data_IF_222391112820
#
_entry.id   IF_222391112820
#
_cell.length_a   1.000
_cell.length_b   1.000
_cell.length_c   1.000
_cell.angle_alpha   90.00
_cell.angle_beta   90.00
_cell.angle_gamma   90.00
#
_symmetry.space_group_name_H-M   'P 1'
#
loop_
_entity.id
_entity.type
_entity.pdbx_description
1 polymer ?
#
# COMPACT_ATOMS: atom_id res chain seq x y z
N UNK A 1 24.12 -44.91 -12.16
CA UNK A 1 23.41 -45.58 -10.83
C UNK A 1 23.90 -45.25 -9.70
N UNK A 2 25.19 -46.26 -9.47
CA UNK A 2 25.53 -46.41 -7.81
C UNK A 2 25.32 -45.05 -7.47
N UNK A 3 26.70 -43.83 -8.11
CA UNK A 3 26.15 -42.76 -7.78
C UNK A 3 24.73 -41.84 -7.19
N UNK A 4 23.79 -42.63 -8.06
CA UNK A 4 22.50 -41.37 -7.59
C UNK A 4 22.25 -41.97 -6.17
N UNK A 5 21.86 -43.73 -6.56
CA UNK A 5 21.75 -44.32 -5.11
C UNK A 5 22.51 -43.90 -3.90
N UNK A 6 23.58 -43.61 -4.31
CA UNK A 6 24.56 -43.20 -2.61
C UNK A 6 24.04 -41.91 -2.43
N UNK A 7 23.47 -40.47 -3.10
CA UNK A 7 22.92 -39.70 -3.13
C UNK A 7 21.91 -39.72 -2.71
N UNK A 8 20.44 -40.85 -2.72
CA UNK A 8 19.44 -40.71 -2.16
C UNK A 8 20.02 -41.52 -0.89
N UNK A 9 20.09 -42.39 -0.69
CA UNK A 9 21.04 -42.69 0.70
C UNK A 9 21.39 -41.85 1.27
N UNK A 10 22.46 -41.03 1.62
CA UNK A 10 22.79 -39.77 2.20
C UNK A 10 21.93 -38.66 2.26
N UNK A 11 20.51 -38.52 1.13
CA UNK A 11 19.78 -37.61 1.90
C UNK A 11 18.61 -38.41 2.63
N UNK A 12 18.49 -39.58 3.25
CA UNK A 12 18.09 -40.35 3.86
C UNK A 12 18.90 -39.85 5.32
N UNK A 13 20.00 -40.15 5.10
CA UNK A 13 20.76 -40.19 6.21
C UNK A 13 20.71 -38.85 6.93
N UNK A 14 20.73 -37.78 6.18
CA UNK A 14 20.56 -36.51 6.44
C UNK A 14 19.47 -36.18 7.23
N UNK A 15 18.27 -37.09 7.28
CA UNK A 15 16.74 -36.74 7.98
C UNK A 15 16.18 -36.02 7.53
N UNK A 16 16.24 -35.81 5.85
CA UNK A 16 15.77 -35.16 5.12
C UNK A 16 15.80 -33.88 4.86
N UNK A 17 17.18 -32.94 5.52
CA UNK A 17 17.47 -31.54 5.64
C UNK A 17 18.16 -30.99 4.18
N UNK A 18 18.77 -32.00 3.65
CA UNK A 18 20.08 -31.75 2.92
C UNK A 18 19.31 -31.59 1.00
N UNK A 19 18.85 -30.52 0.96
CA UNK A 19 17.92 -30.05 -0.12
C UNK A 19 19.10 -29.65 -1.10
N UNK A 20 20.42 -29.28 -1.13
CA UNK A 20 21.25 -29.30 -2.35
C UNK A 20 21.41 -30.72 -2.78
N UNK A 21 21.75 -32.18 -2.00
CA UNK A 21 21.19 -33.23 -2.73
C UNK A 21 19.85 -33.67 -3.12
N UNK A 22 18.97 -32.72 -3.15
CA UNK A 22 17.77 -33.18 -3.79
C UNK A 22 17.85 -32.34 -5.22
N UNK A 23 18.43 -31.79 -5.53
CA UNK A 23 18.75 -30.76 -6.58
C UNK A 23 19.45 -31.60 -7.59
N UNK A 24 20.23 -32.13 -7.05
CA UNK A 24 21.38 -32.82 -8.02
C UNK A 24 20.91 -34.34 -8.09
N UNK A 25 19.81 -35.04 -7.22
CA UNK A 25 19.56 -35.89 -7.63
C UNK A 25 18.20 -36.45 -8.51
N UNK A 26 17.72 -35.38 -8.53
CA UNK A 26 16.50 -34.50 -9.46
C UNK A 26 16.97 -34.83 -10.83
N UNK A 27 18.17 -33.73 -11.38
CA UNK A 27 19.10 -33.09 -12.52
C UNK A 27 19.76 -34.44 -13.04
N UNK A 28 20.30 -35.23 -12.11
CA UNK A 28 20.60 -36.81 -12.69
C UNK A 28 19.73 -37.34 -12.75
N UNK A 29 18.61 -37.35 -12.46
CA UNK A 29 17.59 -38.62 -12.23
C UNK A 29 16.63 -38.84 -13.99
N UNK A 30 16.42 -37.14 -14.56
CA UNK A 30 16.13 -36.55 -15.50
C UNK A 30 16.69 -36.60 -17.12
N UNK A 31 18.07 -36.69 -16.89
CA UNK A 31 18.53 -38.01 -17.59
C UNK A 31 19.12 -39.52 -18.34
N UNK A 32 18.31 -40.06 -17.14
CA UNK A 32 17.94 -41.52 -17.15
C UNK A 32 16.87 -41.76 -17.91
N UNK A 33 17.34 -42.95 -19.18
CA UNK A 33 16.14 -43.47 -19.89
C UNK A 33 16.21 -44.87 -19.55
N UNK A 34 14.37 -44.57 -20.06
CA UNK A 34 14.33 -46.83 -20.09
C UNK A 34 14.45 -47.41 -18.49
N UNK A 35 15.08 -48.31 -18.94
CA UNK A 35 15.35 -49.36 -17.80
C UNK A 35 15.66 -49.05 -16.46
N UNK A 36 16.93 -48.07 -16.60
CA UNK A 36 17.80 -47.39 -15.44
C UNK A 36 17.17 -46.53 -14.33
N UNK A 37 15.98 -45.96 -15.50
CA UNK A 37 15.10 -44.82 -14.53
C UNK A 37 14.05 -45.61 -13.85
N UNK A 38 13.15 -46.77 -14.69
CA UNK A 38 12.58 -47.56 -13.80
C UNK A 38 12.88 -48.08 -12.88
N UNK A 39 14.41 -48.55 -12.66
CA UNK A 39 14.95 -49.44 -11.44
C UNK A 39 14.91 -48.43 -10.17
N UNK A 40 15.06 -46.67 -10.50
CA UNK A 40 15.76 -45.73 -9.32
C UNK A 40 14.45 -45.53 -9.17
N UNK A 41 13.05 -45.45 -10.41
CA UNK A 41 11.77 -44.77 -9.70
C UNK A 41 11.22 -45.01 -8.47
N UNK A 42 11.26 -45.99 -7.84
CA UNK A 42 10.80 -46.49 -6.48
C UNK A 42 11.58 -45.59 -5.12
N UNK A 43 13.02 -45.81 -5.63
CA UNK A 43 13.93 -44.80 -4.36
C UNK A 43 13.63 -43.26 -4.75
N UNK A 44 13.08 -42.89 -5.86
CA UNK A 44 12.51 -41.16 -6.09
C UNK A 44 11.53 -40.67 -4.71
N UNK A 45 10.43 -41.86 -4.69
CA UNK A 45 9.90 -41.10 -3.45
C UNK A 45 9.84 -40.37 -2.47
N UNK A 46 11.31 -40.67 -1.69
CA UNK A 46 11.38 -40.21 -0.95
C UNK A 46 11.96 -38.46 -1.03
N UNK A 47 12.52 -38.40 -2.39
CA UNK A 47 13.30 -37.09 -2.98
C UNK A 47 12.15 -36.32 -3.27
N UNK A 48 11.11 -36.87 -3.79
CA UNK A 48 9.76 -35.92 -4.07
C UNK A 48 9.04 -35.65 -2.97
N UNK A 49 9.16 -36.46 -1.90
CA UNK A 49 8.52 -35.84 -0.51
C UNK A 49 9.27 -34.73 0.09
N UNK A 50 10.55 -35.13 0.06
CA UNK A 50 11.64 -34.28 0.42
C UNK A 50 11.74 -33.11 -0.13
N UNK A 51 11.26 -32.62 -1.38
CA UNK A 51 11.06 -31.53 -2.14
C UNK A 51 10.11 -31.25 -2.17
N UNK A 52 8.62 -31.75 -1.97
CA UNK A 52 7.18 -30.98 -1.30
C UNK A 52 7.54 -30.24 0.07
N UNK A 53 8.01 -31.37 0.84
CA UNK A 53 8.30 -30.88 2.37
C UNK A 53 9.00 -29.45 2.70
N UNK A 54 10.12 -29.06 1.58
CA UNK A 54 10.53 -27.81 1.01
C UNK A 54 10.24 -26.72 0.97
N UNK A 55 9.91 -27.39 -0.27
CA UNK A 55 8.68 -26.05 -0.78
C UNK A 55 7.75 -25.98 0.06
N UNK A 56 7.08 -26.65 0.45
CA UNK A 56 5.88 -26.12 1.65
C UNK A 56 6.65 -25.38 2.36
N UNK A 57 7.89 -25.36 3.19
CA UNK A 57 8.30 -24.67 4.21
C UNK A 57 9.45 -23.05 3.47
N UNK A 58 9.26 -23.33 2.49
CA UNK A 58 10.28 -21.74 1.90
C UNK A 58 8.78 -21.03 1.60
N UNK A 59 8.10 -21.32 1.40
CA UNK A 59 6.45 -20.64 1.21
C UNK A 59 6.40 -20.59 -0.70
N UNK A 60 6.95 -22.10 -0.81
CA UNK A 60 6.50 -21.92 -2.39
C UNK A 60 5.51 -23.18 -3.03
N UNK A 61 4.56 -22.49 -2.91
CA UNK A 61 3.35 -23.21 -2.97
C UNK A 61 2.86 -23.75 -4.21
N UNK A 62 2.73 -23.09 -5.30
CA UNK A 62 2.38 -23.19 -6.30
C UNK A 62 3.41 -24.87 -7.41
N UNK A 63 4.99 -24.54 -6.80
CA UNK A 63 5.62 -25.18 -7.07
C UNK A 63 5.81 -26.99 -6.40
N UNK A 64 5.09 -26.71 -4.74
CA UNK A 64 4.71 -27.52 -3.84
C UNK A 64 3.67 -28.40 -3.96
N UNK A 65 2.79 -28.51 -5.00
CA UNK A 65 1.35 -28.66 -5.29
C UNK A 65 2.01 -29.80 -6.41
N UNK A 66 2.87 -29.47 -7.05
CA UNK A 66 3.68 -30.38 -8.34
C UNK A 66 4.03 -31.30 -7.80
N UNK A 67 4.80 -31.27 -6.74
CA UNK A 67 5.69 -32.55 -5.63
C UNK A 67 4.51 -33.08 -4.91
N UNK A 68 3.69 -32.50 -4.62
CA UNK A 68 2.65 -33.38 -3.58
C UNK A 68 2.29 -34.32 -4.80
N UNK A 69 1.60 -34.14 -6.08
CA UNK A 69 0.78 -34.27 -6.57
C UNK A 69 1.89 -35.63 -7.22
N UNK A 70 2.90 -35.74 -7.41
CA UNK A 70 4.09 -36.54 -7.51
C UNK A 70 4.43 -37.71 -6.50
N UNK A 71 4.38 -37.49 -5.31
CA UNK A 71 4.50 -37.98 -4.17
C UNK A 71 3.40 -38.73 -3.64
N UNK A 72 1.74 -38.20 -3.94
CA UNK A 72 0.66 -39.03 -3.82
C UNK A 72 0.37 -40.21 -4.74
N UNK A 73 0.70 -39.65 -6.18
CA UNK A 73 0.16 -40.79 -7.68
C UNK A 73 1.20 -41.58 -7.14
N UNK A 74 2.64 -41.67 -6.44
CA UNK A 74 3.89 -42.37 -6.59
C UNK A 74 3.41 -43.83 -5.60
N UNK A 75 3.72 -45.31 -6.51
CA UNK A 75 3.38 -46.73 -6.15
C UNK A 75 3.86 -46.40 -4.60
N UNK A 76 4.75 -46.62 -4.20
CA UNK A 76 5.04 -46.59 -2.64
C UNK A 76 4.40 -45.71 -1.87
N UNK A 77 3.39 -44.51 -1.83
CA UNK A 77 2.61 -44.01 -1.09
C UNK A 77 1.58 -44.83 -0.51
N UNK A 78 1.12 -45.74 -1.09
CA UNK A 78 -0.09 -46.46 -0.48
C UNK A 78 0.58 -47.59 0.94
N UNK A 79 2.54 -47.51 0.96
CA UNK A 79 2.75 -48.38 1.56
C UNK A 79 3.56 -47.49 2.70
N UNK A 80 3.11 -45.78 2.56
CA UNK A 80 3.42 -45.35 3.98
C UNK A 80 3.14 -45.26 5.00
N UNK A 81 3.55 -45.18 6.07
CA UNK A 81 2.89 -44.98 7.33
C UNK A 81 2.08 -43.76 7.79
N UNK A 82 0.69 -44.24 8.75
CA UNK A 82 -0.41 -43.97 8.65
C UNK A 82 0.07 -42.12 8.93
N UNK A 83 0.70 -42.09 9.97
CA UNK A 83 0.96 -40.23 10.55
C UNK A 83 1.63 -39.96 9.57
N UNK A 84 2.87 -40.38 8.49
CA UNK A 84 3.78 -39.79 7.70
C UNK A 84 2.44 -39.27 6.56
N UNK A 85 1.44 -40.18 6.29
CA UNK A 85 0.50 -39.97 5.01
C UNK A 85 -0.67 -38.80 5.86
N UNK A 86 -1.08 -38.99 6.51
CA UNK A 86 -1.47 -37.70 7.78
C UNK A 86 -1.23 -36.28 7.47
N UNK A 87 0.28 -35.91 7.51
CA UNK A 87 1.33 -35.09 7.81
C UNK A 87 1.06 -34.91 6.10
N UNK A 88 1.45 -35.37 5.00
CA UNK A 88 1.46 -35.43 3.77
C UNK A 88 0.51 -34.62 3.22
N UNK A 89 -1.28 -34.99 3.78
CA UNK A 89 -2.06 -34.46 3.30
C UNK A 89 -2.64 -33.67 3.67
N UNK A 90 -2.12 -33.14 5.19
CA UNK A 90 -2.58 -31.95 5.94
C UNK A 90 -1.60 -30.92 5.19
N UNK A 91 -0.02 -31.12 4.87
CA UNK A 91 0.68 -29.83 4.29
C UNK A 91 0.37 -29.94 2.80
N UNK A 92 -0.38 -30.80 2.25
CA UNK A 92 -1.23 -30.69 0.68
C UNK A 92 -2.22 -29.54 0.92
N UNK A 93 -3.10 -30.23 1.71
CA UNK A 93 -3.97 -29.12 1.83
C UNK A 93 -3.88 -28.19 2.11
N UNK A 94 -3.21 -27.03 3.10
CA UNK A 94 -2.56 -26.23 3.56
C UNK A 94 -2.29 -25.34 2.22
N UNK A 95 -1.50 -26.41 1.72
CA UNK A 95 -0.56 -25.62 0.17
C UNK A 95 -1.78 -25.44 -0.97
N UNK A 96 -2.75 -26.30 -1.13
CA UNK A 96 -3.72 -26.51 -2.13
C UNK A 96 -4.90 -24.51 -1.30
N UNK A 97 -4.66 -24.37 -0.24
CA UNK A 97 -5.42 -23.69 0.70
C UNK A 97 -4.89 -22.48 0.37
N UNK A 98 -3.69 -21.89 0.86
CA UNK A 98 -2.58 -20.76 0.24
C UNK A 98 -2.92 -20.26 -1.44
N UNK A 99 -2.59 -21.64 -2.16
CA UNK A 99 -2.78 -21.23 -3.96
C UNK A 99 -3.75 -20.72 -4.12
N UNK A 100 -5.09 -21.38 -3.61
CA UNK A 100 -6.31 -20.68 -3.75
C UNK A 100 -6.47 -19.17 -3.18
N UNK A 101 -5.87 -18.74 -2.10
CA UNK A 101 -5.75 -17.12 -1.36
C UNK A 101 -4.25 -16.49 -2.69
N UNK A 102 -4.00 -17.24 -3.57
CA UNK A 102 -2.85 -16.30 -4.18
C UNK A 102 -3.58 -16.39 -5.75
N UNK A 103 -3.97 -16.96 -6.04
CA UNK A 103 -4.74 -17.33 -7.54
C UNK A 103 -5.98 -17.26 -7.57
N UNK A 104 -6.59 -16.97 -6.44
CA UNK A 104 -8.52 -17.28 -6.46
C UNK A 104 -9.42 -18.31 -7.26
N UNK A 105 -8.54 -19.38 -7.47
CA UNK A 105 -8.74 -20.47 -8.34
C UNK A 105 -9.79 -21.04 -7.24
N UNK A 106 -10.43 -21.40 -7.58
CA UNK A 106 -11.85 -22.61 -6.62
C UNK A 106 -11.28 -23.67 -6.71
N UNK A 107 -10.52 -24.66 -7.94
CA UNK A 107 -10.20 -25.74 -7.74
C UNK A 107 -8.98 -26.01 -6.85
N UNK A 108 -8.25 -24.98 -6.26
CA UNK A 108 -7.34 -25.43 -5.36
C UNK A 108 -8.62 -25.64 -3.83
N UNK A 109 -8.95 -24.51 -3.83
CA UNK A 109 -10.33 -24.66 -2.42
C UNK A 109 -10.82 -25.92 -2.18
N UNK A 110 -11.10 -26.39 -3.84
CA UNK A 110 -12.05 -28.11 -4.04
C UNK A 110 -11.52 -29.11 -3.34
N UNK A 111 -9.69 -29.07 -4.22
CA UNK A 111 -9.38 -30.04 -3.60
C UNK A 111 -8.10 -29.80 -2.60
N UNK A 112 -8.19 -28.77 -1.79
CA UNK A 112 -7.51 -29.10 -0.23
C UNK A 112 -9.10 -29.89 0.68
N UNK A 113 -10.69 -29.12 0.66
CA UNK A 113 -11.28 -29.84 1.08
C UNK A 113 -11.50 -31.33 1.01
N UNK A 114 -10.84 -31.67 -0.36
CA UNK A 114 -11.04 -33.52 -0.65
C UNK A 114 -10.17 -33.95 0.56
N UNK A 115 -8.84 -33.16 0.38
CA UNK A 115 -7.60 -33.73 1.38
C UNK A 115 -8.14 -34.27 2.24
N UNK A 116 -8.83 -32.89 3.07
CA UNK A 116 -9.01 -32.91 4.79
C UNK A 116 -10.39 -34.20 4.92
N UNK A 117 -11.33 -33.87 3.29
CA UNK A 117 -12.12 -35.21 4.06
C UNK A 117 -11.81 -36.84 3.85
N UNK A 118 -10.43 -36.93 2.99
CA UNK A 118 -10.18 -37.82 3.03
C UNK A 118 -9.20 -38.69 4.55
N UNK A 119 -8.72 -37.71 4.95
CA UNK A 119 -7.84 -37.63 6.44
C UNK A 119 -8.83 -38.06 7.44
N UNK A 120 -10.36 -37.08 7.28
CA UNK A 120 -11.25 -37.13 8.54
C UNK A 120 -11.58 -38.89 8.29
N UNK A 121 -11.45 -39.50 7.34
CA UNK A 121 -11.71 -41.03 6.68
C UNK A 121 -10.68 -42.06 7.40
N UNK A 122 -9.73 -41.33 7.58
CA UNK A 122 -8.32 -42.40 8.13
C UNK A 122 -8.12 -42.38 9.49
N UNK A 123 -8.41 -41.46 10.33
CA UNK A 123 -8.33 -41.47 11.36
C UNK A 123 -9.29 -40.61 12.24
N UNK A 124 -10.54 -41.66 12.74
CA UNK A 124 -11.52 -40.90 13.54
C UNK A 124 -11.26 -40.48 15.08
N UNK A 125 -10.42 -41.76 15.87
CA UNK A 125 -10.13 -41.29 16.78
C UNK A 125 -8.97 -40.26 17.62
N UNK A 126 -7.67 -40.23 16.68
CA UNK A 126 -6.68 -39.62 16.97
C UNK A 126 -6.36 -38.73 16.36
N UNK A 127 -7.30 -38.04 15.08
CA UNK A 127 -6.77 -36.79 14.78
C UNK A 127 -8.17 -35.28 15.70
N UNK A 128 -8.24 -35.40 16.25
CA UNK A 128 -9.18 -34.43 16.72
C UNK A 128 -8.39 -33.81 17.95
N UNK A 129 -7.15 -33.97 18.25
CA UNK A 129 -5.75 -33.46 18.81
C UNK A 129 -4.69 -33.17 18.14
N UNK A 130 -4.59 -33.25 16.87
CA UNK A 130 -3.57 -32.79 16.36
C UNK A 130 -3.84 -31.38 15.62
N UNK A 131 -2.65 -30.71 16.01
CA UNK A 131 -2.95 -29.09 16.36
C UNK A 131 -2.69 -28.50 14.57
N UNK A 132 -1.45 -29.55 13.76
CA UNK A 132 -1.69 -29.16 12.74
C UNK A 132 -2.94 -29.51 11.39
N UNK A 133 -3.91 -30.55 11.79
CA UNK A 133 -5.30 -30.61 11.39
C UNK A 133 -6.29 -29.32 11.90
N UNK A 134 -6.20 -29.13 12.73
CA UNK A 134 -6.74 -28.12 13.82
C UNK A 134 -6.61 -27.01 13.19
N UNK A 135 -4.92 -26.33 12.59
CA UNK A 135 -4.69 -25.44 11.82
C UNK A 135 -5.36 -25.13 9.90
N UNK A 136 -5.12 -26.54 9.70
CA UNK A 136 -5.67 -26.75 8.15
C UNK A 136 -7.43 -26.42 8.08
N UNK A 137 -8.22 -26.42 8.96
CA UNK A 137 -9.61 -26.98 9.16
C UNK A 137 -9.83 -25.54 9.68
N UNK A 138 -9.14 -25.04 10.84
CA UNK A 138 -9.01 -23.38 10.71
C UNK A 138 -9.15 -22.48 9.24
N UNK A 139 -7.73 -23.01 8.74
CA UNK A 139 -7.84 -21.96 7.55
C UNK A 139 -9.01 -22.45 6.42
N UNK A 140 -9.52 -23.72 6.39
CA UNK A 140 -10.49 -24.12 5.21
C UNK A 140 -11.54 -22.98 5.55
N UNK A 141 -11.85 -22.67 7.36
CA UNK A 141 -12.99 -21.63 7.11
C UNK A 141 -13.10 -20.73 7.49
N UNK A 142 -11.89 -20.40 7.58
CA UNK A 142 -11.73 -18.69 7.97
C UNK A 142 -11.58 -18.26 5.67
N UNK A 143 -10.99 -19.34 5.24
CA UNK A 143 -11.09 -18.64 3.90
C UNK A 143 -12.94 -18.78 3.16
N UNK A 144 -13.57 -19.96 3.92
CA UNK A 144 -15.16 -20.14 3.75
C UNK A 144 -15.92 -18.37 4.22
N UNK A 145 -15.67 -18.02 5.47
CA UNK A 145 -15.93 -17.38 6.15
C UNK A 145 -15.40 -15.95 5.63
N UNK A 146 -14.32 -15.94 5.14
CA UNK A 146 -13.33 -14.47 4.34
C UNK A 146 -13.10 -13.98 5.57
N UNK A 147 -12.42 -14.82 6.74
CA UNK A 147 -12.09 -13.71 7.99
C UNK A 147 -10.01 -13.98 8.16
N UNK A 148 -9.42 -14.59 7.34
CA UNK A 148 -8.25 -14.40 7.34
C UNK A 148 -8.21 -12.79 7.19
N UNK A 149 -6.67 -12.97 8.52
CA UNK A 149 -6.05 -11.81 8.62
C UNK A 149 -4.42 -11.63 8.08
N UNK A 150 -3.93 -10.13 7.55
CA UNK A 150 -2.45 -10.15 7.69
C UNK A 150 -2.12 -9.27 8.36
N UNK A 151 -1.09 -9.30 9.91
CA UNK A 151 -0.71 -8.66 10.39
C UNK A 151 0.67 -8.45 10.03
N UNK A 152 1.39 -7.30 10.26
CA UNK A 152 2.42 -6.87 9.80
C UNK A 152 3.29 -6.17 11.24
N UNK A 153 4.83 -6.48 11.51
CA UNK A 153 5.34 -5.44 12.77
C UNK A 153 6.39 -5.22 11.62
N UNK A 154 6.57 -3.63 11.86
CA UNK A 154 7.91 -2.91 11.41
C UNK A 154 8.19 -1.93 11.71
N UNK A 155 9.33 -1.71 11.90
CA UNK A 155 10.05 -0.39 13.11
C UNK A 155 10.14 0.71 11.78
N UNK A 156 10.16 2.02 12.02
CA UNK A 156 10.11 2.92 10.67
C UNK A 156 10.54 4.02 11.37
N UNK A 157 11.63 4.85 10.68
CA UNK A 157 12.79 5.96 11.19
C UNK A 157 11.98 7.19 11.25
N UNK A 158 10.72 7.11 12.19
CA UNK A 158 9.42 8.27 11.92
C UNK A 158 9.55 9.05 13.72
N UNK A 159 9.84 10.55 13.33
CA UNK A 159 9.70 10.90 14.86
C UNK A 159 8.37 11.40 14.78
N UNK A 160 7.57 10.70 15.07
CA UNK A 160 6.33 10.73 16.44
C UNK A 160 6.68 11.02 17.44
N UNK A 161 6.19 12.10 17.75
CA UNK A 161 5.70 12.32 19.64
C UNK A 161 5.08 11.20 20.07
N UNK A 162 4.92 10.85 21.62
CA UNK A 162 4.81 9.89 22.24
C UNK A 162 3.13 9.49 21.72
N UNK A 163 3.17 8.46 21.49
CA UNK A 163 1.24 8.03 21.01
C UNK A 163 1.32 7.06 22.07
N UNK A 164 0.52 7.20 22.61
CA UNK A 164 -0.28 5.87 23.84
C UNK A 164 -0.74 5.23 22.31
N UNK A 165 -0.50 3.71 22.66
CA UNK A 165 -1.37 3.12 21.75
C UNK A 165 -3.09 2.69 22.05
N UNK A 166 -3.40 3.73 20.50
CA UNK A 166 -4.58 3.88 20.05
C UNK A 166 -4.76 2.91 18.84
N UNK A 167 -5.48 2.24 19.30
CA UNK A 167 -6.33 1.15 17.95
C UNK A 167 -6.95 1.89 17.37
N UNK A 168 -6.09 2.39 15.89
CA UNK A 168 -6.39 3.31 14.74
C UNK A 168 -7.27 2.45 13.65
N UNK A 169 -8.61 2.22 13.31
CA UNK A 169 -9.36 1.90 12.11
C UNK A 169 -8.89 2.75 11.02
N UNK A 170 -8.25 2.43 9.98
CA UNK A 170 -7.93 3.11 8.78
C UNK A 170 -9.02 2.13 7.76
N UNK A 171 -10.16 2.98 7.28
CA UNK A 171 -10.81 2.58 6.07
C UNK A 171 -10.12 3.25 4.82
N UNK A 172 -9.46 1.94 4.13
CA UNK A 172 -9.56 2.87 2.21
C UNK A 172 -10.54 1.89 1.38
N UNK A 173 -10.73 2.49 0.56
CA UNK A 173 -11.36 1.72 -0.67
C UNK A 173 -11.33 0.51 -0.59
N UNK A 174 -10.25 -0.25 -0.45
CA UNK A 174 -9.50 -1.41 -0.95
C UNK A 174 -9.56 -2.08 0.22
N UNK A 175 -9.03 -2.19 1.64
CA UNK A 175 -9.40 -2.70 2.85
C UNK A 175 -9.60 -1.87 4.09
N UNK A 176 -10.06 -2.57 4.96
CA UNK A 176 -9.80 -2.23 6.57
C UNK A 176 -8.54 -2.49 7.41
N UNK A 177 -8.04 -1.38 8.35
CA UNK A 177 -6.83 -2.05 8.77
C UNK A 177 -7.10 -1.51 9.90
N UNK A 178 -6.33 -2.09 11.31
CA UNK A 178 -6.33 -1.75 12.31
C UNK A 178 -4.74 -1.98 12.94
N UNK A 179 -4.19 -0.54 13.54
CA UNK A 179 -2.94 0.43 13.89
C UNK A 179 -3.01 -0.13 14.99
N UNK A 180 -1.79 -0.18 15.56
CA UNK A 180 -1.06 0.21 17.30
C UNK A 180 0.53 0.71 16.51
N UNK A 181 0.80 1.20 17.31
CA UNK A 181 1.93 2.07 17.57
C UNK A 181 2.94 2.33 18.36
N UNK A 182 3.92 2.41 19.07
CA UNK A 182 4.27 2.23 19.72
C UNK A 182 6.05 3.42 19.59
N UNK A 183 6.27 4.84 20.31
CA UNK A 183 7.33 5.30 19.78
C UNK A 183 8.73 4.95 20.83
N UNK A 184 9.90 5.03 20.87
CA UNK A 184 11.01 4.59 21.41
C UNK A 184 10.80 2.83 21.95
N UNK A 185 11.98 2.73 21.28
CA UNK A 185 12.99 0.85 22.11
C UNK A 185 13.45 1.28 22.91
N UNK A 186 13.51 1.25 23.91
CA UNK A 186 14.45 1.72 25.34
C UNK A 186 15.54 1.01 25.46
N UNK A 187 16.02 0.13 24.73
CA UNK A 187 17.13 -1.10 25.00
C UNK A 187 18.62 -0.44 23.66
N UNK A 188 19.04 0.46 23.84
CA UNK A 188 20.64 0.99 23.49
C UNK A 188 21.36 1.32 23.94
N UNK A 189 22.58 0.78 24.39
CA UNK A 189 23.65 1.65 24.95
C UNK A 189 24.66 2.41 24.48
N UNK A 190 24.75 3.70 25.41
CA UNK A 190 25.47 4.47 24.84
C UNK A 190 26.73 4.23 24.34
N UNK A 191 26.90 5.41 23.01
CA UNK A 191 28.56 5.56 22.39
C UNK A 191 28.23 5.89 20.88
N UNK A 192 27.89 6.68 20.30
CA UNK A 192 28.85 7.70 19.28
C UNK A 192 27.61 8.15 18.30
N UNK A 193 28.19 9.13 17.56
CA UNK A 193 26.77 10.20 16.22
C UNK A 193 27.08 9.25 15.32
N UNK A 194 25.76 8.97 14.79
CA UNK A 194 25.61 8.01 13.46
C UNK A 194 25.18 8.75 12.35
N UNK A 195 25.12 8.88 11.43
CA UNK A 195 24.61 9.14 10.53
C UNK A 195 24.16 8.16 9.61
N UNK A 196 22.98 8.21 9.05
CA UNK A 196 22.55 7.22 8.09
C UNK A 196 22.39 7.97 6.86
N UNK A 197 22.75 6.54 5.74
CA UNK A 197 22.11 7.31 4.65
C UNK A 197 21.38 7.73 3.65
N UNK A 198 20.08 7.49 4.62
CA UNK A 198 18.76 7.57 4.04
C UNK A 198 17.83 8.86 5.28
N UNK A 199 18.32 8.94 6.34
CA UNK A 199 18.16 9.81 7.27
C UNK A 199 17.96 11.25 7.07
N UNK A 200 17.12 11.68 5.63
CA UNK A 200 16.74 13.16 6.08
C UNK A 200 16.96 14.23 7.06
N UNK A 201 17.01 13.95 8.25
CA UNK A 201 16.74 14.49 9.04
C UNK A 201 17.94 14.50 10.17
N UNK A 202 18.77 13.74 10.08
CA UNK A 202 19.30 13.66 11.59
C UNK A 202 18.83 13.19 13.02
N UNK A 203 18.08 12.89 13.09
CA UNK A 203 17.05 12.45 14.56
C UNK A 203 16.63 11.30 14.23
N UNK A 204 17.49 10.32 15.21
CA UNK A 204 17.14 9.01 15.52
C UNK A 204 15.87 8.38 16.43
N UNK A 205 14.63 9.08 16.04
CA UNK A 205 13.68 8.20 16.64
C UNK A 205 12.98 7.11 16.18
N UNK A 206 13.05 5.89 16.07
CA UNK A 206 12.10 4.87 15.93
C UNK A 206 10.71 4.75 15.92
N UNK A 207 10.08 4.29 15.56
CA UNK A 207 8.54 3.89 15.95
C UNK A 207 8.36 2.29 15.18
N UNK A 208 7.88 1.35 16.55
CA UNK A 208 7.51 0.27 15.75
C UNK A 208 5.97 0.31 15.28
N UNK A 209 5.25 0.05 14.43
CA UNK A 209 3.78 -0.05 13.79
C UNK A 209 3.61 -2.04 13.77
N UNK A 210 2.71 -1.99 14.49
CA UNK A 210 1.71 -3.37 14.22
C UNK A 210 0.36 -2.84 13.67
N UNK A 211 0.14 -3.41 12.59
CA UNK A 211 -0.91 -3.52 11.99
C UNK A 211 -1.44 -4.60 11.14
N UNK A 212 -3.05 -4.69 11.55
CA UNK A 212 -3.61 -5.80 11.05
C UNK A 212 -5.05 -5.53 9.89
N UNK A 213 -4.42 -6.47 8.40
CA UNK A 213 -5.10 -6.15 7.87
C UNK A 213 -6.43 -7.13 7.66
N UNK A 214 -7.62 -6.80 7.74
CA UNK A 214 -8.55 -7.65 7.69
C UNK A 214 -8.94 -8.70 6.31
N UNK A 215 -7.70 -8.98 5.94
CA UNK A 215 -7.78 -9.80 4.38
C UNK A 215 -6.27 -10.42 4.48
N UNK A 216 -6.66 -11.20 3.77
CA UNK A 216 -5.23 -11.65 2.81
C UNK A 216 -4.69 -11.00 2.20
N UNK A 217 -3.10 -10.54 2.34
CA UNK A 217 -2.34 -9.54 1.48
C UNK A 217 -1.09 -10.57 1.04
N UNK A 218 -0.81 -11.05 -0.24
CA UNK A 218 0.37 -11.44 -0.23
C UNK A 218 1.12 -10.82 -0.34
N UNK A 219 2.47 -11.07 0.22
CA UNK A 219 3.62 -10.11 0.18
C UNK A 219 4.72 -10.40 -1.30
N UNK A 220 4.67 -12.15 -1.65
CA UNK A 220 5.04 -11.31 -2.96
C UNK A 220 4.65 -11.31 -3.68
N UNK A 221 3.30 -10.83 -4.24
CA UNK A 221 2.61 -10.22 -5.16
C UNK A 221 2.91 -8.84 -5.56
N UNK A 222 3.85 -8.66 -6.31
CA UNK A 222 4.46 -7.30 -7.14
C UNK A 222 3.64 -6.61 -7.69
N UNK A 223 3.42 -5.39 -7.75
CA UNK A 223 2.78 -4.02 -8.66
C UNK A 223 3.79 -3.74 -9.48
N UNK A 224 3.55 -3.14 -10.41
CA UNK A 224 4.43 -2.50 -11.77
C UNK A 224 3.98 -0.75 -11.08
N UNK A 225 4.91 -0.33 -10.01
CA UNK A 225 4.91 1.33 -10.33
C UNK A 225 5.09 2.10 -11.57
N UNK A 226 5.99 1.67 -12.39
CA UNK A 226 6.45 1.92 -13.53
C UNK A 226 7.44 0.79 -14.23
N UNK A 227 8.16 1.42 -15.72
CA UNK A 227 8.86 -0.03 -16.42
C UNK A 227 9.84 -0.20 -15.50
N UNK A 228 11.10 0.28 -14.57
CA UNK A 228 11.72 -0.16 -14.22
C UNK A 228 11.47 -0.57 -12.29
N UNK A 229 10.45 -0.55 -12.23
CA UNK A 229 9.99 -0.32 -10.49
C UNK A 229 9.02 -0.82 -10.17
N UNK A 230 9.15 -2.22 -9.52
CA UNK A 230 8.18 -3.18 -9.01
C UNK A 230 7.80 -2.79 -7.31
N UNK A 231 7.14 -2.65 -6.86
CA UNK A 231 6.34 -3.15 -4.83
C UNK A 231 5.78 -4.27 -4.63
N UNK A 232 5.75 -4.42 -3.76
CA UNK A 232 4.91 -5.54 -2.57
C UNK A 232 3.07 -4.84 -2.60
N UNK A 233 2.50 -5.51 -2.74
CA UNK A 233 1.19 -4.95 -2.72
C UNK A 233 0.94 -4.37 -1.11
N UNK A 234 1.43 -5.57 -0.49
CA UNK A 234 1.59 -5.34 1.06
C UNK A 234 2.57 -3.96 1.59
N UNK A 235 3.36 -3.53 0.56
CA UNK A 235 4.30 -2.89 0.64
C UNK A 235 3.45 -1.39 0.52
N UNK A 236 3.09 -1.34 -0.29
CA UNK A 236 1.41 -0.48 -1.04
C UNK A 236 0.87 -0.04 0.03
N UNK A 237 0.03 -1.57 0.40
CA UNK A 237 -1.12 -0.92 1.57
C UNK A 237 -0.69 -0.80 3.35
N UNK A 238 0.70 -0.76 3.75
CA UNK A 238 1.37 -0.26 4.84
C UNK A 238 1.62 1.31 4.60
N UNK A 239 2.29 1.61 3.66
CA UNK A 239 2.39 2.88 2.90
C UNK A 239 1.19 3.78 3.25
N UNK A 240 -0.02 3.39 2.38
CA UNK A 240 -1.32 4.19 2.43
C UNK A 240 -1.74 4.07 4.06
N UNK A 241 -1.62 2.72 4.64
CA UNK A 241 -1.88 3.25 6.33
C UNK A 241 -1.37 4.08 7.13
N UNK A 242 -0.38 3.90 7.06
CA UNK A 242 0.40 4.65 7.79
C UNK A 242 0.74 5.86 7.48
N UNK A 243 0.47 6.27 6.03
CA UNK A 243 0.67 7.88 5.50
C UNK A 243 -0.91 8.45 6.18
N UNK A 244 -1.71 7.44 6.10
CA UNK A 244 -3.20 8.09 6.63
C UNK A 244 -2.93 8.67 7.88
N UNK A 245 -2.35 7.76 8.79
CA UNK A 245 -2.21 8.36 10.45
C UNK A 245 -0.93 9.63 10.10
N UNK A 246 -0.29 9.33 9.95
CA UNK A 246 0.72 10.50 9.26
C UNK A 246 0.14 11.77 8.74
N UNK A 247 -0.54 11.56 7.81
CA UNK A 247 -1.62 13.25 7.63
C UNK A 247 -2.53 14.17 8.23
N UNK A 248 -3.12 12.69 9.00
CA UNK A 248 -4.51 13.20 10.36
C UNK A 248 -3.45 13.91 11.72
N UNK A 249 -2.38 13.09 11.62
CA UNK A 249 -1.49 13.76 12.65
C UNK A 249 -1.20 15.34 12.65
N UNK A 250 -0.22 15.33 10.98
CA UNK A 250 -0.04 16.60 10.72
C UNK A 250 -1.05 17.43 11.03
N UNK A 251 -2.25 17.35 10.54
CA UNK A 251 -3.74 18.14 10.50
C UNK A 251 -3.68 18.50 11.97
N UNK A 252 -3.70 17.59 12.54
CA UNK A 252 -3.70 18.27 14.07
C UNK A 252 -3.23 18.41 14.93
N UNK A 253 -2.20 18.14 14.98
CA UNK A 253 -0.76 18.45 15.87
C UNK A 253 -0.02 19.99 15.05
N UNK A 254 -0.07 20.27 13.26
CA UNK A 254 0.64 20.77 12.62
C UNK A 254 2.28 20.60 12.57
N UNK A 255 2.55 19.74 13.00
CA UNK A 255 4.09 19.28 12.83
C UNK A 255 4.04 18.70 11.89
N UNK A 256 4.30 19.82 10.26
CA UNK A 256 4.29 19.29 8.92
C UNK A 256 5.79 18.85 8.99
N UNK A 257 6.70 18.99 9.50
CA UNK A 257 8.03 18.06 9.25
C UNK A 257 8.03 16.78 9.04
N UNK A 258 7.32 16.13 9.87
CA UNK A 258 6.85 14.78 9.69
C UNK A 258 6.59 14.56 8.07
N UNK A 259 7.00 13.59 7.17
CA UNK A 259 7.15 13.27 6.07
C UNK A 259 6.44 12.03 5.59
N UNK A 260 5.59 11.83 4.69
CA UNK A 260 4.99 10.53 4.32
C UNK A 260 6.40 9.36 3.84
N UNK A 261 6.43 8.26 4.29
CA UNK A 261 7.04 6.91 4.18
C UNK A 261 6.89 6.64 2.66
N UNK A 262 7.42 5.67 2.06
CA UNK A 262 7.61 5.11 1.07
C UNK A 262 8.06 3.50 0.93
N UNK A 263 7.73 3.13 0.17
CA UNK A 263 8.08 1.47 0.24
C UNK A 263 9.74 0.89 0.64
N UNK A 264 10.16 1.91 -0.31
CA UNK A 264 12.04 1.60 -0.39
C UNK A 264 12.50 1.76 1.60
N UNK A 265 11.75 2.46 2.30
CA UNK A 265 11.61 2.76 3.36
C UNK A 265 11.32 1.53 4.41
N UNK A 266 10.48 0.75 3.37
CA UNK A 266 9.79 -0.76 4.46
C UNK A 266 10.76 -1.48 4.30
N UNK A 267 12.31 -1.82 5.68
CA UNK A 267 13.08 -2.70 5.26
C UNK A 267 12.68 -4.05 5.93
N UNK A 268 12.54 -3.71 7.23
CA UNK A 268 12.83 -4.52 8.36
C UNK A 268 11.01 -5.14 8.99
N UNK A 269 10.37 -6.09 8.32
CA UNK A 269 9.13 -6.34 8.71
C UNK A 269 8.71 -7.57 8.72
N UNK A 270 7.84 -7.94 9.66
CA UNK A 270 7.72 -9.57 10.30
C UNK A 270 6.09 -9.50 9.70
N UNK A 271 5.87 -10.63 9.16
CA UNK A 271 4.31 -11.35 8.71
C UNK A 271 3.57 -12.34 9.10
N UNK A 272 2.60 -12.36 9.75
CA UNK A 272 1.50 -13.42 10.20
C UNK A 272 0.23 -13.26 9.35
N UNK A 273 -0.24 -14.49 8.98
CA UNK A 273 -1.05 -14.73 8.45
C UNK A 273 -2.31 -15.27 9.20
N UNK A 274 -3.35 -14.73 9.86
CA UNK A 274 -4.09 -15.59 10.69
C UNK A 274 -5.27 -16.03 10.47
N UNK A 275 -5.90 -17.18 10.85
CA UNK A 275 -7.12 -18.17 9.89
C UNK A 275 -7.60 -18.28 11.63
N UNK A 276 -9.13 -17.72 11.58
CA UNK A 276 -9.67 -17.83 13.48
C UNK A 276 -8.87 -17.84 14.44
N UNK A 277 -7.95 -17.11 14.55
CA UNK A 277 -6.92 -16.32 15.29
C UNK A 277 -5.91 -17.61 15.85
N UNK A 278 -5.63 -18.92 14.63
CA UNK A 278 -4.45 -19.56 14.27
C UNK A 278 -3.57 -18.71 13.37
N UNK A 279 -2.33 -18.73 13.79
CA UNK A 279 -0.98 -18.50 12.43
C UNK A 279 -0.82 -19.59 11.29
N UNK A 280 -0.80 -19.46 10.44
CA UNK A 280 -0.79 -20.70 9.62
C UNK A 280 0.60 -20.71 8.45
N UNK A 281 0.94 -19.27 8.63
CA UNK A 281 1.90 -18.62 7.41
C UNK A 281 2.94 -17.74 8.79
N UNK A 282 4.37 -17.35 9.16
CA UNK A 282 4.91 -16.79 10.04
C UNK A 282 6.05 -16.30 9.10
N UNK A 283 6.53 -15.24 8.87
CA UNK A 283 7.73 -14.80 8.53
C UNK A 283 8.60 -14.08 9.65
N UNK A 284 9.78 -14.28 10.33
CA UNK A 284 9.65 -13.50 11.46
C UNK A 284 10.43 -11.96 10.92
N UNK A 285 11.29 -12.40 10.56
CA UNK A 285 11.79 -11.11 9.95
C UNK A 285 12.71 -11.26 8.52
N UNK A 286 12.08 -10.20 7.24
CA UNK A 286 12.85 -9.90 6.67
C UNK A 286 13.79 -8.73 6.75
N UNK A 287 14.60 -8.89 6.75
CA UNK A 287 15.95 -8.68 6.98
C UNK A 287 16.44 -7.99 5.56
N UNK A 288 17.27 -6.63 5.16
CA UNK A 288 17.66 -6.38 3.26
C UNK A 288 18.68 -5.26 4.27
N UNK A 289 18.97 -5.22 5.75
CA UNK A 289 20.47 -4.29 6.20
C UNK A 289 20.51 -4.07 7.35
N UNK A 290 21.68 -4.31 7.67
CA UNK A 290 22.33 -3.95 8.70
C UNK A 290 22.10 -2.90 9.70
N UNK A 291 21.72 -3.14 11.01
CA UNK A 291 21.22 -1.37 11.78
C UNK A 291 22.35 -1.52 13.48
N UNK A 292 22.27 -0.31 13.77
CA UNK A 292 22.35 -0.07 14.89
C UNK A 292 21.95 1.36 15.77
N UNK A 293 21.52 1.23 16.89
CA UNK A 293 20.50 2.50 17.11
C UNK A 293 21.28 3.50 18.31
N UNK A 294 20.77 4.49 18.78
CA UNK A 294 20.70 5.63 19.28
C UNK A 294 19.57 6.35 20.42
N UNK A 295 20.18 6.90 21.07
CA UNK A 295 19.07 6.78 22.85
C UNK A 295 18.90 8.03 23.60
N UNK A 296 18.73 9.13 22.87
CA UNK A 296 17.31 10.30 23.24
C UNK A 296 16.16 10.21 23.09
N UNK A 297 15.27 10.89 24.27
CA UNK A 297 14.27 10.85 24.75
C UNK A 297 13.73 12.21 24.28
N UNK A 298 12.12 12.24 23.79
CA UNK A 298 11.60 13.61 23.64
C UNK A 298 10.22 13.33 23.76
N UNK A 299 8.86 14.15 24.55
CA UNK A 299 7.56 13.30 24.88
C UNK A 299 6.92 14.81 24.23
N UNK A 300 5.66 14.27 23.65
CA UNK A 300 4.69 15.06 23.66
C UNK A 300 3.40 14.09 23.77
N UNK A 301 2.11 14.98 23.77
CA UNK A 301 0.63 13.86 23.63
C UNK A 301 -0.09 13.80 22.40
N UNK A 302 -0.67 12.91 22.25
CA UNK A 302 -1.26 12.57 20.94
C UNK A 302 -3.09 12.97 21.07
N UNK A 303 -3.68 13.31 20.63
CA UNK A 303 -5.40 13.48 21.01
C UNK A 303 -5.77 12.22 20.58
N UNK A 304 -6.72 12.00 21.94
CA UNK A 304 -7.71 10.86 21.47
C UNK A 304 -8.56 10.56 20.46
N UNK A 305 -8.39 11.34 19.17
CA UNK A 305 -9.75 11.04 18.06
C UNK A 305 -8.93 11.12 16.93
N UNK A 306 -8.30 9.89 16.76
CA UNK A 306 -8.25 9.51 15.27
C UNK A 306 -8.76 8.53 14.79
N UNK A 307 -10.32 8.96 14.65
CA UNK A 307 -11.04 7.87 13.59
C UNK A 307 -10.89 8.99 12.39
N UNK A 308 -9.78 7.93 10.95
CA UNK A 308 -9.56 8.79 10.09
C UNK A 308 -10.15 7.91 8.86
N UNK A 309 -10.96 9.08 8.42
CA UNK A 309 -11.11 8.78 6.88
C UNK A 309 -10.11 9.27 6.39
N UNK A 310 -9.42 9.67 4.73
CA UNK A 310 -8.91 9.94 4.60
C UNK A 310 -8.98 11.52 3.93
N UNK A 311 -8.04 12.09 4.42
CA UNK A 311 -8.26 13.48 4.26
C UNK A 311 -8.26 14.04 2.51
N UNK A 312 -9.24 15.09 2.49
CA UNK A 312 -8.86 15.72 1.04
C UNK A 312 -7.94 16.20 0.04
N UNK A 313 -8.03 15.73 -0.91
CA UNK A 313 -6.21 16.41 -1.74
C UNK A 313 -6.29 17.54 -1.47
N UNK A 314 -7.36 18.38 -1.38
CA UNK A 314 -6.71 19.88 -1.32
C UNK A 314 -5.72 20.15 -0.02
N UNK A 315 -6.40 19.20 1.01
CA UNK A 315 -5.91 19.24 2.62
C UNK A 315 -4.16 18.84 2.52
N UNK A 316 -4.30 18.05 1.84
CA UNK A 316 -3.08 16.84 1.54
C UNK A 316 -1.44 17.68 0.67
N UNK A 317 -2.48 18.72 -0.40
CA UNK A 317 -1.35 19.44 -0.81
C UNK A 317 -0.84 20.63 -0.21
N UNK A 318 -2.23 21.00 1.07
CA UNK A 318 -1.84 22.20 1.64
C UNK A 318 -0.87 22.19 3.06
N UNK A 319 -0.99 20.75 3.68
CA UNK A 319 -0.04 20.02 4.01
C UNK A 319 1.54 19.89 3.52
N UNK A 320 1.68 19.36 2.28
CA UNK A 320 2.45 19.41 1.67
C UNK A 320 3.24 20.42 1.36
N UNK A 321 2.40 21.91 0.79
CA UNK A 321 3.07 22.86 0.53
C UNK A 321 3.54 23.00 2.26
N UNK A 322 3.31 23.50 3.40
CA UNK A 322 3.79 23.55 4.52
C UNK A 322 5.10 22.73 4.85
N UNK A 323 5.14 21.51 4.75
CA UNK A 323 6.67 20.90 4.94
C UNK A 323 7.10 21.32 3.66
N UNK A 324 7.21 21.83 2.59
CA UNK A 324 8.36 22.18 2.18
C UNK A 324 9.02 23.59 1.90
N UNK A 325 7.90 24.26 2.81
CA UNK A 325 8.02 25.44 3.36
C UNK A 325 9.26 25.72 4.53
N UNK A 326 8.87 24.66 5.39
CA UNK A 326 10.01 24.01 6.57
C UNK A 326 11.31 23.81 5.93
N UNK A 327 11.54 22.85 4.63
CA UNK A 327 12.74 22.33 4.31
C UNK A 327 13.19 23.68 3.38
N UNK A 328 12.94 24.45 2.70
CA UNK A 328 13.37 25.89 2.26
C UNK A 328 12.82 25.59 0.47
N UNK A 329 12.50 24.84 0.49
CA UNK A 329 11.98 24.44 -1.46
C UNK A 329 10.15 25.46 -1.81
N UNK A 330 10.95 26.35 -2.03
CA UNK A 330 10.10 27.74 -2.11
C UNK A 330 8.90 27.20 -3.29
N UNK A 331 9.95 26.55 -4.03
CA UNK A 331 9.41 25.98 -5.38
C UNK A 331 7.94 25.04 -5.47
N UNK A 332 8.70 24.00 -4.83
CA UNK A 332 7.65 22.93 -4.40
C UNK A 332 6.51 23.30 -3.72
N UNK A 333 6.82 24.32 -2.41
CA UNK A 333 5.84 24.93 -1.77
C UNK A 333 4.80 25.72 -2.53
N UNK A 334 4.81 26.38 -3.57
CA UNK A 334 3.82 27.26 -4.36
C UNK A 334 3.41 26.25 -4.89
N UNK A 335 3.89 25.74 -5.61
CA UNK A 335 3.55 24.35 -7.21
C UNK A 335 1.96 23.30 -5.90
N UNK A 336 2.58 23.30 -4.98
CA UNK A 336 1.63 22.55 -4.03
C UNK A 336 0.55 23.06 -3.49
N UNK A 337 0.93 24.17 -3.09
CA UNK A 337 -0.23 25.19 -2.65
C UNK A 337 -1.23 25.68 -3.70
N UNK A 338 -0.64 26.32 -4.84
CA UNK A 338 -1.46 26.26 -5.79
C UNK A 338 -2.48 24.95 -6.35
N UNK A 339 -1.58 23.75 -6.67
CA UNK A 339 -2.55 22.43 -7.03
C UNK A 339 -3.77 22.28 -5.44
N UNK A 340 -3.26 22.67 -4.30
CA UNK A 340 -4.71 22.83 -3.33
C UNK A 340 -5.95 23.52 -3.76
N UNK A 341 -4.60 24.92 -4.35
CA UNK A 341 -6.13 25.83 -4.25
C UNK A 341 -7.20 25.66 -5.21
N UNK A 342 -6.28 25.06 -6.30
CA UNK A 342 -7.24 24.80 -7.81
C UNK A 342 -7.85 23.54 -7.58
N UNK A 343 -7.37 22.72 -6.81
CA UNK A 343 -8.19 21.27 -6.50
C UNK A 343 -9.45 21.50 -5.51
N UNK A 344 -9.46 22.88 -4.55
CA UNK A 344 -10.17 23.18 -4.29
C UNK A 344 -11.56 23.92 -4.87
N UNK A 345 -11.14 24.88 -5.73
CA UNK A 345 -12.24 25.39 -5.97
C UNK A 345 -12.83 24.41 -7.24
N UNK A 346 -12.28 23.53 -7.74
CA UNK A 346 -13.37 22.23 -8.68
C UNK A 346 -14.29 21.60 -7.38
N UNK A 347 -13.59 20.86 -6.30
CA UNK A 347 -14.08 20.28 -5.83
C UNK A 347 -15.32 20.58 -4.91
N UNK A 348 -14.63 21.91 -4.10
CA UNK A 348 -15.75 22.60 -3.66
C UNK A 348 -16.43 23.78 -3.79
N UNK A 349 -15.89 24.92 -4.13
CA UNK A 349 -16.38 25.72 -4.71
C UNK A 349 -17.61 25.79 -6.02
N UNK A 350 -17.14 25.30 -6.98
CA UNK A 350 -18.16 25.17 -8.09
C UNK A 350 -18.93 23.90 -7.76
N UNK A 351 -19.27 22.79 -6.71
CA UNK A 351 -20.25 22.44 -6.40
C UNK A 351 -21.27 23.32 -5.25
N UNK A 352 -20.78 23.95 -4.82
CA UNK A 352 -21.78 25.05 -4.14
C UNK A 352 -22.60 26.10 -4.72
N UNK A 353 -21.78 26.80 -6.20
CA UNK A 353 -22.30 27.33 -6.76
C UNK A 353 -23.44 26.80 -7.27
N UNK A 354 -23.55 25.55 -7.85
CA UNK A 354 -24.24 24.63 -8.56
C UNK A 354 -25.77 24.67 -7.67
N UNK A 355 -25.29 24.36 -6.30
CA UNK A 355 -26.20 24.08 -4.93
C UNK A 355 -26.74 25.29 -5.11
N UNK A 356 -26.15 26.62 -4.83
CA UNK A 356 -26.59 28.05 -4.66
C UNK A 356 -27.68 28.76 -5.85
N UNK A 357 -27.79 28.35 -7.02
CA UNK A 357 -28.34 28.46 -8.54
C UNK A 357 -29.52 28.00 -8.48
N UNK A 358 -29.92 27.21 -7.33
CA UNK A 358 -30.84 26.76 -7.55
C UNK A 358 -31.15 25.69 -9.12
N UNK A 359 -30.28 25.05 -9.94
CA UNK A 359 -30.84 24.67 -11.29
C UNK A 359 -30.70 25.38 -12.18
N UNK A 360 -29.63 26.47 -12.23
CA UNK A 360 -29.60 27.31 -13.50
C UNK A 360 -28.64 27.23 -13.64
N UNK A 361 -27.62 26.29 -12.85
CA UNK A 361 -26.30 26.18 -13.66
C UNK A 361 -26.16 24.90 -13.87
N UNK A 362 -25.89 23.28 -14.22
CA UNK A 362 -25.10 22.39 -14.98
C UNK A 362 -23.70 22.46 -13.61
N UNK A 363 -23.87 20.72 -13.31
CA UNK A 363 -22.19 20.46 -12.81
C UNK A 363 -21.00 20.98 -13.21
N UNK A 364 -20.93 21.14 -14.95
CA UNK A 364 -19.96 21.30 -15.58
C UNK A 364 -19.92 23.08 -16.09
N UNK A 365 -20.46 23.62 -15.46
CA UNK A 365 -20.78 25.08 -15.75
C UNK A 365 -19.41 26.00 -15.88
N UNK A 366 -18.74 25.75 -15.35
CA UNK A 366 -17.22 25.87 -15.10
C UNK A 366 -16.07 25.63 -16.45
N UNK A 367 -16.60 24.62 -17.53
CA UNK A 367 -16.07 23.78 -18.46
C UNK A 367 -17.15 24.73 -19.80
N UNK A 368 -16.01 25.26 -20.48
CA UNK A 368 -16.62 26.06 -21.95
C UNK A 368 -16.01 25.82 -23.05
N UNK A 369 -16.62 25.78 -23.97
CA UNK A 369 -16.44 25.63 -25.53
C UNK A 369 -15.76 27.59 -25.77
N UNK A 370 -14.33 27.48 -25.73
CA UNK A 370 -13.75 28.77 -26.23
C UNK A 370 -14.74 29.41 -27.70
N UNK A 371 -15.56 30.29 -27.49
CA UNK A 371 -16.38 30.89 -28.63
C UNK A 371 -15.11 31.38 -29.78
N UNK A 372 -15.15 31.34 -30.86
CA UNK A 372 -14.65 31.47 -32.27
C UNK A 372 -14.02 33.33 -32.13
N UNK A 373 -14.81 33.87 -31.62
CA UNK A 373 -13.97 35.27 -31.54
C UNK A 373 -12.72 35.23 -30.00
N UNK A 374 -12.58 34.22 -29.39
CA UNK A 374 -12.08 34.28 -28.27
C UNK A 374 -10.75 33.26 -28.38
N UNK A 375 -11.43 32.38 -29.63
CA UNK A 375 -10.01 31.29 -30.14
C UNK A 375 -8.71 31.86 -30.66
N UNK A 376 -7.61 31.08 -30.12
CA UNK A 376 -6.41 31.47 -30.01
C UNK A 376 -6.04 31.69 -31.65
N UNK A 377 -6.45 30.95 -32.52
CA UNK A 377 -6.62 30.60 -33.91
C UNK A 377 -7.37 31.06 -34.69
N UNK A 378 -8.52 31.98 -34.13
CA UNK A 378 -9.26 32.90 -35.06
C UNK A 378 -8.71 33.55 -36.28
N UNK A 379 -7.49 33.76 -36.56
CA UNK A 379 -6.67 34.72 -37.54
C UNK A 379 -6.52 33.62 -38.48
N UNK A 380 -6.00 32.29 -38.21
CA UNK A 380 -5.53 31.09 -39.21
C UNK A 380 -7.15 30.06 -39.81
N UNK A 381 -8.05 30.32 -38.56
CA UNK A 381 -9.09 29.18 -39.66
C UNK A 381 -10.23 30.07 -39.51
N UNK A 382 -11.31 29.82 -40.57
CA UNK A 382 -12.55 30.19 -40.57
C UNK A 382 -13.29 29.75 -39.64
N UNK A 383 -14.70 30.77 -38.99
CA UNK A 383 -16.08 29.92 -38.42
C UNK A 383 -16.47 29.32 -38.70
N UNK A 384 -16.35 28.39 -40.24
CA UNK A 384 -17.01 27.39 -40.70
C UNK A 384 -16.18 26.10 -40.41
N UNK A 385 -14.55 26.13 -40.20
CA UNK A 385 -13.80 25.57 -40.24
C UNK A 385 -13.27 25.04 -38.44
N UNK A 386 -14.03 26.45 -37.75
CA UNK A 386 -14.04 26.44 -36.61
C UNK A 386 -15.11 25.65 -35.98
N UNK A 387 -16.62 25.76 -36.90
CA UNK A 387 -17.06 24.69 -36.13
C UNK A 387 -17.39 23.50 -36.56
N UNK A 388 -16.72 22.91 -37.59
CA UNK A 388 -16.43 21.89 -38.39
C UNK A 388 -15.51 20.78 -37.37
N UNK A 389 -14.34 21.50 -36.80
CA UNK A 389 -13.46 21.05 -35.91
C UNK A 389 -14.05 21.07 -34.37
N UNK A 390 -15.36 21.47 -33.69
CA UNK A 390 -15.64 21.57 -32.96
C UNK A 390 -17.00 20.17 -33.11
N UNK A 391 -17.05 20.17 -34.16
CA UNK A 391 -18.17 18.64 -34.27
C UNK A 391 -16.82 17.75 -34.55
N UNK A 392 -16.12 17.67 -35.07
CA UNK A 392 -15.11 16.44 -34.43
C UNK A 392 -14.33 16.52 -33.64
N UNK A 393 -15.05 16.78 -32.53
CA UNK A 393 -14.40 17.06 -31.17
C UNK A 393 -12.86 17.56 -31.21
N UNK A 394 -11.89 17.82 -32.06
CA UNK A 394 -10.95 18.62 -31.73
C UNK A 394 -10.59 19.72 -30.94
N UNK A 395 -11.59 20.71 -30.98
CA UNK A 395 -11.89 21.71 -29.90
C UNK A 395 -12.49 21.46 -29.09
N UNK A 396 -11.45 21.69 -27.56
CA UNK A 396 -11.69 20.98 -26.26
C UNK A 396 -12.19 22.31 -25.65
N UNK A 397 -13.21 21.54 -24.64
CA UNK A 397 -13.42 22.13 -23.62
C UNK A 397 -12.00 23.02 -22.59
N UNK A 398 -12.56 24.13 -22.38
CA UNK A 398 -11.66 25.14 -21.52
C UNK A 398 -12.34 24.91 -20.43
N UNK A 399 -11.39 25.46 -19.47
CA UNK A 399 -11.95 25.53 -17.92
C UNK A 399 -12.10 27.03 -17.65
N UNK A 400 -12.92 27.86 -17.26
CA UNK A 400 -13.10 29.19 -17.01
C UNK A 400 -12.10 29.78 -16.02
N UNK A 401 -11.40 30.72 -15.91
CA UNK A 401 -10.30 31.46 -14.92
C UNK A 401 -11.04 31.13 -13.65
N UNK A 402 -10.33 31.35 -12.40
CA UNK A 402 -10.57 31.11 -10.90
C UNK A 402 -11.74 32.44 -10.97
N UNK A 403 -10.98 33.62 -11.90
CA UNK A 403 -11.84 34.77 -11.42
C UNK A 403 -13.38 34.71 -11.88
N UNK A 404 -13.47 34.13 -13.06
CA UNK A 404 -14.91 34.01 -13.71
C UNK A 404 -15.85 32.97 -12.51
N UNK A 405 -14.81 32.06 -12.30
CA UNK A 405 -15.95 30.96 -11.24
C UNK A 405 -16.63 31.91 -10.01
N UNK A 406 -15.08 32.80 -9.60
CA UNK A 406 -15.65 33.66 -8.67
C UNK A 406 -16.60 34.59 -8.66
N UNK A 407 -16.83 35.34 -9.81
CA UNK A 407 -17.63 35.83 -9.97
C UNK A 407 -19.26 35.33 -10.23
N UNK A 408 -18.92 34.07 -10.61
CA UNK A 408 -20.58 33.41 -10.60
C UNK A 408 -20.62 32.84 -8.94
N UNK A 409 -19.75 33.10 -8.34
CA UNK A 409 -19.74 32.50 -6.88
C UNK A 409 -20.21 33.90 -6.04
N UNK A 410 -20.18 34.91 -6.20
CA UNK A 410 -21.20 36.70 -6.12
C UNK A 410 -22.35 36.83 -6.57
N UNK A 411 -22.50 36.09 -7.92
CA UNK A 411 -23.86 36.36 -8.37
C UNK A 411 -24.60 35.46 -7.68
N UNK A 412 -24.64 34.35 -7.46
CA UNK A 412 -25.30 33.43 -6.85
C UNK A 412 -25.31 33.22 -5.11
N UNK A 413 -24.14 33.43 -4.59
CA UNK A 413 -23.74 33.61 -3.25
C UNK A 413 -24.51 34.84 -2.58
N UNK A 414 -25.65 35.42 -1.93
CA UNK A 414 -25.90 36.95 -1.61
C UNK A 414 -25.45 37.01 -0.12
N UNK A 415 -24.78 35.89 0.78
CA UNK A 415 -24.20 36.02 1.78
C UNK A 415 -22.76 36.33 1.85
N UNK A 416 -22.15 35.79 0.46
CA UNK A 416 -20.54 36.40 0.12
C UNK A 416 -20.61 37.94 0.27
N UNK A 417 -20.75 38.85 -0.88
CA UNK A 417 -20.56 40.06 -0.26
C UNK A 417 -20.31 40.82 1.05
N UNK A 418 -21.24 40.24 2.22
CA UNK A 418 -21.39 40.65 3.44
C UNK A 418 -20.03 40.44 4.10
N UNK A 419 -19.49 38.88 3.93
CA UNK A 419 -18.31 38.25 4.73
C UNK A 419 -17.33 38.95 3.59
N UNK A 420 -16.70 39.21 2.35
CA UNK A 420 -15.51 39.88 2.02
C UNK A 420 -16.22 40.20 0.65
N UNK A 421 -15.50 42.26 0.16
CA UNK A 421 -15.69 42.03 -1.03
C UNK A 421 -15.01 41.43 -1.99
N UNK A 422 -15.60 41.84 -3.09
CA UNK A 422 -14.88 41.06 -4.52
C UNK A 422 -13.70 41.53 -5.41
N UNK A 423 -13.31 43.01 -4.68
CA UNK A 423 -12.00 43.74 -5.05
C UNK A 423 -10.81 42.65 -3.77
N UNK A 424 -11.85 42.59 -2.64
CA UNK A 424 -10.52 41.56 -1.39
C UNK A 424 -10.27 40.28 -1.89
N UNK A 425 -11.35 39.75 -2.52
CA UNK A 425 -11.47 38.02 -2.94
C UNK A 425 -10.43 38.49 -4.09
N UNK A 426 -10.42 39.66 -4.96
CA UNK A 426 -9.60 38.82 -6.14
C UNK A 426 -7.93 39.44 -5.32
N UNK A 427 -7.75 39.89 -4.45
CA UNK A 427 -6.65 39.97 -4.04
C UNK A 427 -5.98 39.16 -3.27
N UNK A 428 -6.93 38.22 -2.33
CA UNK A 428 -6.59 37.06 -1.34
C UNK A 428 -5.89 36.04 -2.98
N UNK A 429 -6.88 35.87 -3.91
CA UNK A 429 -6.24 34.99 -5.24
C UNK A 429 -5.23 35.21 -5.82
N UNK A 430 -5.22 36.42 -6.63
CA UNK A 430 -3.75 37.15 -6.76
C UNK A 430 -2.16 36.58 -6.03
N UNK A 431 -2.72 36.69 -4.27
CA UNK A 431 -1.55 36.64 -3.52
C UNK A 431 -1.59 35.17 -3.53
N UNK A 432 -2.64 34.23 -3.47
CA UNK A 432 -2.11 32.78 -3.72
C UNK A 432 -1.45 32.53 -4.68
N UNK A 433 -1.83 33.30 -5.66
CA UNK A 433 -1.27 32.57 -7.09
C UNK A 433 -0.20 32.94 -8.02
N UNK A 434 0.94 33.70 -7.16
CA UNK A 434 1.40 34.61 -6.87
C UNK A 434 3.55 33.98 -7.13
N UNK A 435 3.96 34.10 -8.18
CA UNK A 435 4.77 33.06 -8.86
C UNK A 435 4.80 32.21 -9.19
N UNK A 436 3.58 31.57 -9.50
CA UNK A 436 3.11 30.57 -9.92
C UNK A 436 3.65 30.32 -11.62
N UNK A 437 3.10 31.10 -12.21
CA UNK A 437 3.35 30.97 -13.82
C UNK A 437 4.78 31.11 -13.58
N UNK A 438 5.71 31.75 -13.40
CA UNK A 438 7.18 31.74 -13.19
C UNK A 438 7.43 30.31 -13.01
N UNK A 439 7.15 29.92 -12.10
CA UNK A 439 7.81 28.86 -11.42
C UNK A 439 7.22 27.10 -12.63
N UNK A 440 6.09 27.57 -13.20
CA UNK A 440 5.35 26.26 -14.03
C UNK A 440 6.38 26.56 -15.48
N UNK A 441 6.48 27.54 -16.01
CA UNK A 441 7.20 27.61 -17.13
C UNK A 441 8.65 28.07 -17.10
N UNK A 442 9.23 27.46 -15.88
CA UNK A 442 10.94 27.22 -15.61
C UNK A 442 11.83 28.61 -15.86
N UNK A 443 11.18 29.82 -15.33
CA UNK A 443 11.99 31.23 -15.60
C UNK A 443 12.81 31.38 -14.03
N UNK A 444 13.82 30.07 -14.28
CA UNK A 444 14.40 30.05 -12.90
C UNK A 444 14.80 31.33 -12.86
N UNK A 445 15.76 32.37 -13.35
CA UNK A 445 16.43 32.97 -13.29
C UNK A 445 16.43 34.43 -12.30
N UNK A 446 15.44 35.01 -11.74
CA UNK A 446 15.02 36.03 -11.33
C UNK A 446 13.55 36.16 -10.17
N UNK A 447 13.33 34.88 -9.43
CA UNK A 447 12.53 35.01 -8.13
C UNK A 447 13.10 34.29 -7.14
N UNK A 448 13.56 35.79 -6.35
CA UNK A 448 13.95 35.82 -4.75
C UNK A 448 12.95 35.59 -3.87
N UNK A 449 12.24 34.07 -3.96
CA UNK A 449 11.25 34.01 -2.84
C UNK A 449 11.26 33.75 -1.63
N UNK A 450 11.24 34.39 -0.91
CA UNK A 450 11.32 34.38 0.57
C UNK A 450 10.21 33.62 1.80
N UNK A 451 10.68 32.82 2.16
CA UNK A 451 10.14 32.29 3.70
C UNK A 451 8.46 32.89 3.86
N UNK A 452 8.88 34.25 3.90
CA UNK A 452 8.13 34.94 4.34
C UNK A 452 6.84 35.73 3.37
N UNK A 453 6.89 36.00 2.12
CA UNK A 453 6.40 35.86 1.06
C UNK A 453 5.40 34.05 0.89
N UNK A 454 6.14 33.19 0.87
CA UNK A 454 5.27 31.26 0.88
C UNK A 454 4.30 31.60 2.14
N UNK A 455 4.57 31.67 3.30
CA UNK A 455 3.88 31.97 4.29
C UNK A 455 2.80 32.54 4.42
N UNK A 456 2.90 33.67 4.01
CA UNK A 456 1.66 35.19 3.55
C UNK A 456 0.85 34.23 2.34
N UNK A 457 1.18 33.27 1.51
CA UNK A 457 0.25 32.23 0.48
C UNK A 457 -0.47 32.02 1.24
N UNK A 458 0.23 31.25 1.57
CA UNK A 458 -0.33 30.00 2.55
C UNK A 458 -1.55 30.75 3.19
N UNK A 459 -1.32 31.98 4.21
CA UNK A 459 -2.51 32.52 5.13
C UNK A 459 -3.32 32.81 4.41
N UNK A 460 -2.89 33.58 3.10
CA UNK A 460 -3.93 33.76 2.52
C UNK A 460 -4.95 32.48 2.10
N UNK A 461 -4.23 31.55 1.20
CA UNK A 461 -5.20 30.59 1.01
C UNK A 461 -6.02 29.86 2.18
N UNK A 462 -5.40 29.30 3.59
CA UNK A 462 -6.25 29.48 4.22
C UNK A 462 -7.81 30.39 4.75
N UNK A 463 -7.27 31.58 4.99
CA UNK A 463 -8.39 32.89 4.80
C UNK A 463 -9.42 32.24 3.99
N UNK A 464 -8.97 32.11 2.40
CA UNK A 464 -9.89 31.82 1.48
C UNK A 464 -10.86 30.75 1.68
N UNK A 465 -10.00 29.79 1.97
CA UNK A 465 -10.67 28.33 3.04
C UNK A 465 -12.14 28.46 3.82
N UNK A 466 -11.52 29.46 4.69
CA UNK A 466 -12.21 29.98 6.01
C UNK A 466 -13.53 30.58 5.78
N UNK A 467 -13.61 31.34 4.47
CA UNK A 467 -14.75 32.45 4.04
C UNK A 467 -15.70 31.15 3.38
N UNK A 468 -15.11 30.43 2.24
CA UNK A 468 -15.79 29.81 1.78
C UNK A 468 -16.75 28.63 2.39
N UNK A 469 -15.61 28.02 3.65
CA UNK A 469 -16.37 27.39 4.99
C UNK A 469 -17.64 27.83 5.75
N UNK A 470 -17.22 29.40 5.51
CA UNK A 470 -18.69 29.79 6.55
C UNK A 470 -19.70 30.10 5.74
N UNK A 471 -19.47 29.79 4.12
CA UNK A 471 -20.86 30.03 3.33
C UNK A 471 -21.44 28.24 3.61
N UNK A 472 -20.85 27.54 3.74
CA UNK A 472 -21.60 25.88 3.36
C UNK A 472 -22.21 25.30 4.64
N UNK A 473 -21.66 26.52 5.94
CA UNK A 473 -22.20 26.30 6.91
C UNK A 473 -23.64 26.96 7.36
N UNK A 474 -24.45 27.87 6.30
CA UNK A 474 -25.22 28.72 6.50
C UNK A 474 -25.83 28.12 5.84
#
# INVERSE_FOLDING_TARGET
MQSLLTKVQLFCNSKFQDFNLVEEVLTQYQELKGRERAEIEYKMYVIYRGKFDNLFRTSQYSEAIYWFEKTKNHNRYSKELEDNKRNILISGAKTYFVEFLNSKNSKFLGNGKKLLKELELLAVDTIVNDETFKEALALQEAIEKNTIKTKVMLELPLAMKEATIIPITVQTSDFVANLNYVTNNPDAPNSGNVTKHYDKEGQMSSTIWSIEFNEYINYHKLVEVNADYQISILDEAICLTINTVINNYRAVSQEYWIKNIYPFMIRNKAIEYIAEGIPFINIPLLDNGAYTFSSEKSQVEIPKYMDAGALALYDLLLLDSQSYLLSGDFRESILSLNSAFENYIYTVVCPLIVEKSVGELDEKFYRRVPNYNDFDFKYYMTEENYQSALNEGLIREVSMSTFQIIKKLYDYCELLPTLISRSKMNRLINNIRKNRNDFIHGNKVLISTSYKEVSGQIEEYKKFKGIISNLMNL
#
